data_IF_587829938595
#
_entry.id   IF_587829938595
#
_cell.length_a   1.000
_cell.length_b   1.000
_cell.length_c   1.000
_cell.angle_alpha   90.00
_cell.angle_beta   90.00
_cell.angle_gamma   90.00
#
_symmetry.space_group_name_H-M   'P 1'
#
loop_
_entity.id
_entity.type
_entity.pdbx_description
1 polymer ?
#
# COMPACT_ATOMS: atom_id res chain seq x y z
N UNK A 1 -8.76 -87.42 11.55
CA UNK A 1 -7.33 -86.83 11.20
C UNK A 1 -7.62 -85.20 11.18
N UNK A 2 -7.87 -84.56 11.72
CA UNK A 2 -8.21 -83.37 11.77
C UNK A 2 -6.97 -82.41 11.10
N UNK A 3 -7.02 -81.36 10.58
CA UNK A 3 -5.89 -80.48 10.53
C UNK A 3 -6.73 -79.20 10.57
N UNK A 4 -6.93 -78.50 12.16
CA UNK A 4 -7.93 -77.22 12.42
C UNK A 4 -7.03 -76.13 11.94
N UNK A 5 -7.28 -75.44 10.61
CA UNK A 5 -6.32 -74.29 10.12
C UNK A 5 -7.52 -73.16 11.35
N UNK A 6 -6.25 -72.68 12.11
CA UNK A 6 -6.16 -71.69 13.14
C UNK A 6 -6.01 -70.37 12.39
N UNK A 7 -7.37 -69.67 11.53
CA UNK A 7 -7.54 -68.14 11.59
C UNK A 7 -7.50 -67.57 12.60
N UNK A 8 -5.96 -66.54 12.53
CA UNK A 8 -5.59 -65.71 13.04
C UNK A 8 -6.58 -64.41 14.06
N UNK A 9 -7.71 -64.55 14.63
CA UNK A 9 -8.38 -63.24 14.16
C UNK A 9 -8.08 -61.98 14.70
N UNK A 10 -6.75 -61.57 14.94
CA UNK A 10 -5.87 -60.52 14.86
C UNK A 10 -6.35 -59.84 13.60
N UNK A 11 -6.14 -60.01 12.26
CA UNK A 11 -6.10 -58.97 11.27
C UNK A 11 -7.30 -57.95 11.10
N UNK A 12 -8.06 -58.24 11.92
CA UNK A 12 -9.52 -58.06 11.31
C UNK A 12 -9.58 -56.11 12.35
N UNK A 13 -8.79 -56.00 13.54
CA UNK A 13 -9.10 -55.06 14.01
C UNK A 13 -8.40 -53.77 13.23
N UNK A 14 -8.97 -52.57 12.70
CA UNK A 14 -8.35 -50.92 12.69
C UNK A 14 -8.24 -50.68 11.32
N UNK A 15 -8.99 -50.96 10.52
CA UNK A 15 -8.92 -50.06 9.21
C UNK A 15 -9.43 -48.79 8.79
N UNK A 16 -10.40 -48.37 9.79
CA UNK A 16 -11.26 -47.21 10.17
C UNK A 16 -10.83 -46.77 10.93
N UNK A 17 -10.17 -46.69 12.01
CA UNK A 17 -9.36 -45.87 12.70
C UNK A 17 -8.03 -45.28 11.96
N UNK A 18 -7.16 -46.25 11.31
CA UNK A 18 -5.81 -46.07 10.44
C UNK A 18 -6.02 -44.52 9.51
N UNK A 19 -7.40 -44.36 8.70
CA UNK A 19 -7.27 -43.24 7.55
C UNK A 19 -7.48 -42.34 8.48
N UNK A 20 -8.59 -42.02 9.31
CA UNK A 20 -8.61 -40.79 10.67
C UNK A 20 -7.25 -40.60 10.83
N UNK A 21 -6.46 -41.05 11.64
CA UNK A 21 -5.27 -40.84 11.86
C UNK A 21 -4.12 -40.58 10.91
N UNK A 22 -4.40 -41.02 9.61
CA UNK A 22 -3.62 -40.38 8.39
C UNK A 22 -4.23 -39.50 7.55
N UNK A 23 -5.56 -39.17 7.88
CA UNK A 23 -6.14 -37.76 7.46
C UNK A 23 -5.45 -36.77 8.49
N UNK A 24 -5.35 -36.57 9.63
CA UNK A 24 -4.90 -35.92 10.51
C UNK A 24 -3.54 -35.73 10.64
N UNK A 25 -2.83 -36.79 10.38
CA UNK A 25 -1.74 -36.26 9.81
C UNK A 25 -1.03 -35.48 9.06
N UNK A 26 -1.75 -35.71 7.61
CA UNK A 26 -1.79 -34.79 7.13
C UNK A 26 -2.43 -33.72 6.89
N UNK A 27 -3.50 -33.14 7.59
CA UNK A 27 -3.73 -32.00 7.61
C UNK A 27 -2.91 -31.15 8.82
N UNK A 28 -1.95 -31.97 9.86
CA UNK A 28 -1.29 -31.11 10.59
C UNK A 28 0.03 -30.79 9.39
N UNK A 29 0.53 -31.86 8.96
CA UNK A 29 1.61 -31.75 8.24
C UNK A 29 0.64 -30.15 7.07
N UNK A 30 0.39 -30.50 6.65
CA UNK A 30 0.25 -29.34 5.37
C UNK A 30 -0.36 -27.87 6.37
N UNK A 31 -0.84 -27.99 7.24
CA UNK A 31 -1.00 -26.59 8.53
C UNK A 31 0.74 -26.57 8.90
N UNK A 32 1.23 -27.80 8.98
CA UNK A 32 2.91 -27.05 9.58
C UNK A 32 3.80 -26.53 8.38
N UNK A 33 3.90 -26.91 7.40
CA UNK A 33 4.03 -26.87 5.89
C UNK A 33 3.67 -25.73 5.17
N UNK A 34 2.46 -25.34 5.36
CA UNK A 34 2.61 -23.72 5.36
C UNK A 34 2.95 -22.65 6.37
N UNK A 35 2.32 -22.72 7.31
CA UNK A 35 3.49 -21.92 8.28
C UNK A 35 4.73 -21.95 8.50
N UNK A 36 5.87 -22.95 8.05
CA UNK A 36 6.82 -22.90 7.49
C UNK A 36 7.39 -21.77 6.49
N UNK A 37 6.29 -22.69 5.48
CA UNK A 37 6.56 -21.23 3.95
C UNK A 37 6.38 -19.89 4.43
N UNK A 38 5.27 -19.50 5.12
CA UNK A 38 4.81 -18.63 5.42
C UNK A 38 6.17 -17.52 6.23
N UNK A 39 6.75 -18.50 7.65
CA UNK A 39 7.37 -18.04 8.08
C UNK A 39 8.82 -17.49 7.51
N UNK A 40 9.18 -18.51 6.39
CA UNK A 40 10.28 -17.94 5.65
C UNK A 40 9.97 -17.27 4.63
N UNK A 41 9.05 -16.31 4.21
CA UNK A 41 8.46 -15.84 3.10
C UNK A 41 9.15 -14.37 4.15
N UNK A 42 8.33 -14.14 5.24
CA UNK A 42 8.57 -12.93 5.84
C UNK A 42 10.17 -12.76 6.63
N UNK A 43 10.71 -13.93 6.71
CA UNK A 43 12.23 -13.84 7.38
C UNK A 43 12.88 -13.52 6.09
N UNK A 44 12.55 -13.51 4.70
CA UNK A 44 12.94 -13.31 3.52
C UNK A 44 12.27 -11.79 2.90
N UNK A 45 12.13 -10.78 3.84
CA UNK A 45 11.45 -9.96 3.63
C UNK A 45 10.34 -9.76 2.78
N UNK A 46 9.52 -10.46 2.68
CA UNK A 46 8.51 -10.89 1.04
C UNK A 46 6.80 -10.40 1.90
N UNK A 47 7.15 -8.87 2.28
CA UNK A 47 5.89 -8.27 2.81
C UNK A 47 4.83 -8.12 1.40
N UNK A 48 3.80 -8.03 1.42
CA UNK A 48 2.48 -7.86 0.85
C UNK A 48 2.01 -6.71 1.16
N UNK A 49 1.98 -5.53 1.76
CA UNK A 49 1.47 -4.70 2.72
C UNK A 49 0.40 -4.45 1.85
N UNK A 50 -0.92 -4.10 2.27
CA UNK A 50 -2.11 -4.02 1.75
C UNK A 50 -1.91 -2.24 1.66
N UNK A 51 -1.44 -1.84 0.28
CA UNK A 51 -1.22 -0.46 0.35
C UNK A 51 -2.39 0.33 0.68
N UNK A 52 -3.68 -0.28 0.05
CA UNK A 52 -5.15 1.08 -0.09
C UNK A 52 -5.93 0.02 0.94
N UNK A 53 -6.77 0.78 1.57
CA UNK A 53 -8.02 0.67 2.03
C UNK A 53 -9.16 1.08 1.49
N UNK A 54 -10.55 0.24 1.83
CA UNK A 54 -11.63 1.18 1.00
C UNK A 54 -11.92 2.37 1.81
N UNK A 55 -12.59 3.16 1.09
CA UNK A 55 -12.88 4.05 0.98
C UNK A 55 -14.35 4.54 0.64
N UNK A 56 -15.49 4.76 1.10
CA UNK A 56 -17.16 4.56 0.41
C UNK A 56 -17.14 5.83 -0.50
N UNK A 57 -16.17 6.82 -0.77
CA UNK A 57 -16.39 8.12 -1.90
C UNK A 57 -15.21 8.24 -2.73
N UNK A 58 -14.22 7.68 -2.53
CA UNK A 58 -13.14 7.10 -3.49
C UNK A 58 -12.71 5.90 -4.21
N UNK A 59 -13.40 4.92 -3.39
CA UNK A 59 -13.48 3.67 -3.94
C UNK A 59 -12.22 2.85 -3.08
N UNK A 60 -11.37 3.60 -3.08
CA UNK A 60 -10.03 3.21 -2.42
C UNK A 60 -8.71 4.59 -1.80
N UNK A 61 -7.95 4.52 -1.17
CA UNK A 61 -7.02 4.99 -0.59
C UNK A 61 -5.97 4.56 -0.16
N UNK A 62 -4.93 5.37 -0.10
CA UNK A 62 -3.53 4.99 0.39
C UNK A 62 -3.62 5.05 2.04
N UNK A 63 -2.95 3.93 2.69
CA UNK A 63 -3.58 3.64 3.89
C UNK A 63 -2.28 4.58 4.81
N UNK A 64 -2.34 5.54 5.20
CA UNK A 64 -1.78 6.43 6.66
C UNK A 64 -0.84 5.85 7.40
N UNK A 65 0.26 6.54 7.23
CA UNK A 65 1.89 5.97 7.98
C UNK A 65 2.08 4.29 7.57
N UNK A 66 1.77 4.05 6.34
CA UNK A 66 2.49 3.46 5.72
C UNK A 66 4.13 3.47 5.18
N UNK A 67 4.87 2.43 5.72
CA UNK A 67 6.04 2.49 4.76
C UNK A 67 6.32 0.69 4.66
N UNK A 68 7.39 0.68 3.26
CA UNK A 68 7.78 -0.23 2.60
C UNK A 68 8.12 -0.64 1.04
N UNK A 69 8.73 -1.52 1.22
CA UNK A 69 9.01 -1.87 -0.32
C UNK A 69 7.90 -2.19 -1.22
N UNK A 70 7.88 -1.26 -2.15
CA UNK A 70 7.10 -1.69 -3.46
C UNK A 70 7.89 -2.06 -3.80
N UNK A 71 7.55 -3.80 -4.23
CA UNK A 71 8.38 -4.26 -5.64
C UNK A 71 7.36 -4.75 -6.70
N UNK A 72 7.63 -3.47 -7.88
CA UNK A 72 6.76 -3.68 -9.18
C UNK A 72 8.23 -3.94 -10.12
N UNK A 73 8.48 -3.21 -10.92
CA UNK A 73 9.05 -3.12 -12.45
C UNK A 73 10.48 -2.57 -11.70
N UNK A 74 10.41 -1.75 -10.78
CA UNK A 74 11.43 -1.25 -9.92
C UNK A 74 10.84 -1.41 -8.45
N UNK A 75 12.14 -1.70 -7.99
CA UNK A 75 12.12 -1.54 -6.24
C UNK A 75 12.17 0.07 -5.77
N UNK A 76 11.49 0.21 -5.30
CA UNK A 76 11.47 1.43 -4.39
C UNK A 76 10.84 1.71 -3.05
N UNK A 77 11.49 2.09 -2.43
CA UNK A 77 11.08 2.09 -1.18
C UNK A 77 9.88 3.92 -0.70
N UNK A 78 8.64 2.95 -0.11
CA UNK A 78 7.44 3.49 -0.08
C UNK A 78 7.35 4.32 1.19
N UNK A 79 6.77 5.71 1.05
CA UNK A 79 6.21 5.82 3.03
C UNK A 79 5.08 6.78 2.10
N UNK A 80 4.06 6.55 3.05
CA UNK A 80 2.63 7.29 2.97
C UNK A 80 2.62 8.12 4.06
N UNK A 81 2.21 9.50 3.98
CA UNK A 81 1.88 10.40 4.76
C UNK A 81 0.54 9.68 6.45
N UNK A 82 0.77 10.46 7.11
CA UNK A 82 -0.14 10.82 8.16
C UNK A 82 -1.80 10.84 7.03
N UNK A 83 -1.34 11.73 6.26
CA UNK A 83 -3.02 11.90 5.84
C UNK A 83 -3.20 11.39 4.67
N UNK A 84 -2.50 10.17 4.09
CA UNK A 84 -2.58 9.19 3.31
C UNK A 84 -2.29 9.03 1.66
N UNK A 85 -1.30 10.04 1.74
CA UNK A 85 -1.01 10.38 0.32
C UNK A 85 1.11 9.90 0.10
N UNK A 86 1.24 9.80 -0.95
CA UNK A 86 2.54 9.35 -1.25
C UNK A 86 3.65 10.95 -0.92
N UNK A 87 3.64 11.43 -0.23
CA UNK A 87 4.16 12.78 0.20
C UNK A 87 4.89 12.78 1.60
N UNK A 88 5.14 13.89 2.54
CA UNK A 88 5.99 14.17 2.88
C UNK A 88 4.33 14.79 4.08
N UNK A 89 4.82 14.42 5.54
CA UNK A 89 3.79 15.70 6.49
C UNK A 89 3.71 16.78 6.38
N UNK A 90 2.70 17.89 6.25
CA UNK A 90 3.06 18.93 5.82
C UNK A 90 1.76 19.71 7.60
N UNK A 91 2.72 20.65 7.74
CA UNK A 91 1.81 21.22 9.24
C UNK A 91 0.73 21.65 8.97
N UNK A 92 -0.37 21.85 9.41
CA UNK A 92 -1.76 22.23 9.60
C UNK A 92 -1.97 22.95 9.31
N UNK A 93 -1.30 24.53 9.95
CA UNK A 93 -1.38 25.50 9.66
C UNK A 93 -0.24 25.73 8.84
N UNK A 94 -0.55 26.97 7.62
CA UNK A 94 0.23 26.92 6.85
C UNK A 94 1.43 28.05 6.85
N UNK A 95 2.16 27.65 7.24
CA UNK A 95 3.43 28.36 8.07
C UNK A 95 3.80 29.78 7.22
N UNK A 96 3.90 31.11 8.17
CA UNK A 96 4.63 32.23 7.38
C UNK A 96 5.50 32.32 5.58
N UNK A 97 4.52 33.34 5.05
CA UNK A 97 5.64 33.30 3.90
C UNK A 97 5.61 31.76 3.01
N UNK A 98 4.93 31.08 3.25
CA UNK A 98 4.99 29.61 2.29
C UNK A 98 3.40 29.89 1.49
N UNK A 99 3.93 29.16 0.19
CA UNK A 99 3.23 29.38 -1.02
C UNK A 99 2.80 27.97 -1.08
N UNK A 100 1.67 27.49 -1.16
CA UNK A 100 1.13 26.00 -1.13
C UNK A 100 0.62 26.00 -2.54
N UNK A 101 0.61 24.53 -3.64
CA UNK A 101 0.28 24.09 -4.59
C UNK A 101 -0.07 22.84 -3.97
N UNK A 102 -1.62 23.17 -4.25
CA UNK A 102 -1.87 21.64 -4.91
C UNK A 102 -1.77 20.68 -5.93
N UNK A 103 -1.65 19.30 -5.76
CA UNK A 103 -1.15 19.04 -6.87
C UNK A 103 -2.45 17.72 -6.55
N UNK A 104 -3.13 17.52 -7.96
CA UNK A 104 -4.41 16.40 -8.22
C UNK A 104 -3.41 15.15 -9.26
N UNK A 105 -3.87 13.67 -9.04
CA UNK A 105 -3.64 13.00 -10.25
C UNK A 105 -3.68 11.83 -9.80
N UNK A 106 -3.29 11.21 -10.92
CA UNK A 106 -3.22 9.57 -11.22
C UNK A 106 -1.71 8.84 -10.25
N UNK A 107 -1.50 7.81 -10.84
CA UNK A 107 -0.03 6.78 -11.00
C UNK A 107 0.60 7.36 -11.43
N UNK A 108 0.39 8.36 -12.41
CA UNK A 108 1.75 8.92 -12.71
C UNK A 108 2.51 10.21 -11.75
N UNK A 109 1.39 10.91 -11.24
CA UNK A 109 1.63 11.39 -10.25
C UNK A 109 1.99 11.27 -8.83
N UNK A 110 1.71 10.18 -8.57
CA UNK A 110 2.21 9.65 -7.41
C UNK A 110 3.04 8.77 -7.58
N UNK A 111 3.59 8.34 -8.80
CA UNK A 111 5.19 8.13 -8.68
C UNK A 111 5.64 6.79 -7.99
N UNK A 112 4.88 5.92 -8.02
CA UNK A 112 4.98 4.29 -6.99
C UNK A 112 6.87 3.94 -7.24
N UNK A 113 7.23 4.20 -9.13
CA UNK A 113 8.35 3.35 -9.12
C UNK A 113 9.40 4.68 -9.16
N UNK A 114 9.31 5.83 -8.73
CA UNK A 114 9.96 6.65 -8.49
C UNK A 114 10.34 7.31 -7.08
N UNK A 115 11.90 7.27 -6.86
CA UNK A 115 12.02 7.91 -5.18
C UNK A 115 11.45 9.33 -5.28
N UNK A 116 10.78 9.05 -3.67
CA UNK A 116 9.47 10.54 -3.78
C UNK A 116 10.62 12.01 -3.97
N UNK A 117 11.86 12.29 -4.05
CA UNK A 117 12.59 13.14 -3.94
C UNK A 117 12.64 13.75 -5.54
N UNK A 118 12.70 12.81 -6.41
CA UNK A 118 12.58 12.55 -8.07
C UNK A 118 11.63 12.97 -8.51
N UNK A 119 10.41 12.47 -7.88
CA UNK A 119 9.06 12.89 -8.31
C UNK A 119 9.32 14.36 -9.18
N UNK A 120 8.38 14.91 -10.09
CA UNK A 120 8.46 16.31 -10.94
C UNK A 120 8.19 17.25 -10.00
N UNK A 121 7.18 17.04 -9.15
CA UNK A 121 6.33 17.96 -8.57
C UNK A 121 7.13 18.32 -7.24
N UNK A 122 8.06 16.93 -6.65
CA UNK A 122 9.10 17.43 -5.60
C UNK A 122 10.71 18.33 -5.73
N UNK A 123 10.71 17.58 -7.74
CA UNK A 123 11.62 18.90 -8.44
C UNK A 123 11.36 20.06 -8.49
N UNK A 124 9.80 20.25 -8.71
CA UNK A 124 9.41 22.02 -9.08
C UNK A 124 9.05 22.33 -7.36
N UNK A 125 8.99 21.99 -6.16
CA UNK A 125 8.98 22.14 -5.37
C UNK A 125 10.64 23.06 -4.41
N UNK A 126 11.27 22.48 -5.27
CA UNK A 126 12.70 22.83 -4.44
C UNK A 126 13.21 23.70 -5.72
N UNK A 127 12.56 23.76 -7.25
CA UNK A 127 12.73 25.10 -8.58
C UNK A 127 12.33 26.42 -8.41
N UNK A 128 10.86 26.52 -7.71
CA UNK A 128 10.08 27.29 -7.99
C UNK A 128 10.32 28.39 -6.90
N UNK A 129 11.12 28.32 -5.64
CA UNK A 129 11.42 29.74 -4.73
C UNK A 129 12.76 30.03 -5.45
N UNK A 130 13.43 29.75 -6.61
CA UNK A 130 14.54 30.74 -7.41
C UNK A 130 13.15 30.91 -8.74
N UNK A 131 12.37 31.18 -8.92
CA UNK A 131 11.02 32.18 -9.86
C UNK A 131 10.93 33.49 -9.18
N UNK A 132 11.79 34.43 -9.78
CA UNK A 132 10.97 35.61 -9.33
C UNK A 132 9.38 35.91 -8.70
N UNK A 133 8.92 34.83 -9.77
CA UNK A 133 7.03 35.20 -9.92
C UNK A 133 6.61 34.64 -8.02
N UNK A 134 7.92 33.88 -7.40
CA UNK A 134 7.47 33.44 -6.01
C UNK A 134 8.00 34.46 -5.35
N UNK A 135 8.69 35.47 -5.11
CA UNK A 135 9.27 36.44 -4.49
C UNK A 135 10.17 35.87 -3.25
N UNK A 136 10.64 34.80 -3.56
CA UNK A 136 11.59 34.15 -2.57
C UNK A 136 10.50 33.10 -1.53
N UNK A 137 9.19 33.72 -1.57
CA UNK A 137 8.70 32.03 -0.93
C UNK A 137 8.93 31.05 -0.61
N UNK A 138 8.72 30.27 0.30
CA UNK A 138 8.91 28.78 0.54
C UNK A 138 8.15 28.49 -0.30
N UNK A 139 8.12 27.03 -1.04
CA UNK A 139 7.13 26.24 -1.59
C UNK A 139 6.92 25.16 -1.28
N UNK A 140 5.67 25.30 -1.01
CA UNK A 140 5.18 23.78 -0.43
C UNK A 140 4.28 23.20 -1.62
N UNK A 141 4.55 21.45 -2.19
CA UNK A 141 3.46 21.04 -3.07
C UNK A 141 2.91 19.87 -2.55
N UNK A 142 1.92 20.12 -2.62
CA UNK A 142 0.64 18.94 -1.64
C UNK A 142 0.45 17.94 -2.59
N UNK A 143 0.74 16.85 -2.80
CA UNK A 143 0.23 15.62 -3.20
C UNK A 143 -1.03 15.64 -2.68
N UNK A 144 -1.90 15.43 -3.61
CA UNK A 144 -3.56 14.29 -3.33
C UNK A 144 -3.60 13.24 -4.47
N UNK A 145 -2.54 13.25 -5.15
CA UNK A 145 -2.47 11.67 -6.17
C UNK A 145 -2.40 10.41 -5.66
N UNK A 146 -3.16 9.54 -6.81
CA UNK A 146 -3.32 8.41 -6.39
C UNK A 146 -3.43 7.21 -7.57
N UNK A 147 -2.77 6.73 -7.43
CA UNK A 147 -2.87 5.51 -8.60
C UNK A 147 -4.48 5.21 -8.85
N UNK A 148 -4.77 5.07 -10.33
CA UNK A 148 -5.93 4.69 -10.42
C UNK A 148 -7.19 5.54 -10.53
N UNK A 149 -6.87 7.13 -9.76
CA UNK A 149 -7.94 7.75 -9.57
C UNK A 149 -7.64 8.64 -11.01
N UNK A 150 -9.21 8.76 -11.44
CA UNK A 150 -9.63 10.11 -12.42
C UNK A 150 -10.21 10.92 -12.40
N UNK A 151 -10.90 11.63 -13.17
CA UNK A 151 -10.94 13.15 -12.90
C UNK A 151 -12.34 13.15 -11.78
N UNK A 152 -13.44 12.37 -11.79
CA UNK A 152 -14.01 12.39 -10.79
C UNK A 152 -13.33 12.15 -9.28
N UNK A 153 -12.81 10.88 -9.16
CA UNK A 153 -11.92 11.01 -7.94
C UNK A 153 -11.22 12.06 -7.49
N UNK A 154 -10.35 12.63 -8.65
CA UNK A 154 -9.71 14.19 -8.17
C UNK A 154 -10.45 14.54 -8.18
N UNK A 155 -11.74 15.31 -8.81
CA UNK A 155 -13.07 16.37 -8.17
C UNK A 155 -12.92 16.24 -6.92
N UNK A 156 -13.71 14.78 -6.24
CA UNK A 156 -13.95 14.54 -5.13
C UNK A 156 -13.18 15.03 -4.06
N UNK A 157 -11.73 14.31 -4.43
CA UNK A 157 -10.29 14.72 -3.53
C UNK A 157 -10.18 16.18 -3.13
N UNK A 158 -10.54 16.98 -4.82
CA UNK A 158 -10.44 18.09 -4.38
C UNK A 158 -11.32 18.91 -3.09
N UNK A 159 -12.60 18.52 -3.73
CA UNK A 159 -13.87 19.24 -2.69
C UNK A 159 -13.75 18.52 -1.22
N UNK A 160 -13.33 17.51 -0.84
CA UNK A 160 -13.26 16.97 0.41
C UNK A 160 -12.29 17.39 0.72
N UNK A 161 -10.90 17.72 0.48
CA UNK A 161 -9.84 17.61 1.33
C UNK A 161 -8.73 18.43 0.68
N UNK A 162 -8.83 19.12 -0.71
CA UNK A 162 -8.11 20.31 -1.20
C UNK A 162 -8.20 21.20 -0.69
N UNK A 163 -9.34 22.30 -0.11
CA UNK A 163 -9.55 23.41 1.50
C UNK A 163 -9.02 23.27 2.34
N UNK A 164 -9.18 21.96 3.20
CA UNK A 164 -8.94 21.29 4.00
C UNK A 164 -7.42 21.21 4.89
N UNK A 165 -7.27 21.62 6.22
CA UNK A 165 -5.61 21.51 6.43
C UNK A 165 -5.66 20.40 6.80
N UNK A 166 -4.09 19.99 6.24
CA UNK A 166 -3.06 20.96 5.55
C UNK A 166 -3.03 20.99 4.17
N UNK A 167 -3.64 20.49 3.35
CA UNK A 167 -3.91 20.90 2.14
C UNK A 167 -4.01 22.79 2.22
N UNK A 168 -4.98 22.92 2.34
CA UNK A 168 -5.07 24.90 1.90
C UNK A 168 -4.72 25.42 1.16
N UNK A 169 -4.47 25.65 0.30
CA UNK A 169 -3.82 26.11 -1.10
C UNK A 169 -3.83 27.08 -1.15
N UNK A 170 -2.64 27.75 -1.68
CA UNK A 170 -2.46 29.03 -2.59
C UNK A 170 -2.52 29.39 -4.11
N UNK A 171 -2.96 28.26 -4.74
CA UNK A 171 -3.16 27.47 -5.80
C UNK A 171 -3.39 26.13 -5.86
N UNK A 172 -4.39 25.61 -6.38
CA UNK A 172 -4.39 24.39 -7.45
C UNK A 172 -4.34 23.99 -8.47
N UNK A 173 -3.60 22.50 -8.90
CA UNK A 173 -3.67 22.38 -9.93
C UNK A 173 -3.95 21.13 -10.38
N UNK A 174 -4.81 20.77 -11.41
CA UNK A 174 -5.34 19.57 -12.01
C UNK A 174 -4.36 19.09 -13.19
N UNK A 175 -3.43 18.28 -13.09
CA UNK A 175 -3.26 17.30 -14.65
C UNK A 175 -4.52 16.60 -15.23
N UNK A 176 -5.18 16.86 -15.86
CA UNK A 176 -6.05 16.39 -16.72
C UNK A 176 -5.32 15.89 -17.95
N UNK A 177 -5.59 14.36 -18.13
CA UNK A 177 -5.23 13.84 -19.39
C UNK A 177 -6.37 13.48 -20.22
N UNK A 178 -6.72 13.25 -21.11
CA UNK A 178 -7.87 13.02 -22.24
C UNK A 178 -6.70 11.50 -23.02
#
# INVERSE_FOLDING_TARGET
MGISAKTDPLAARSRKTGWRINALLILISLGLSLLLAEALLRLMGHDHPQWNRLDPLLGWRPRPGLTGWYSGDVNNYIAINQEGYRDVDHPLAKPPGTYRILLLGDSMSEGVEVPLEDLYWKRLESKLPECPAFGGRRIEVISLAVNGYGTAQEYLSLRERGFATPARPSAARVLFRE
#
